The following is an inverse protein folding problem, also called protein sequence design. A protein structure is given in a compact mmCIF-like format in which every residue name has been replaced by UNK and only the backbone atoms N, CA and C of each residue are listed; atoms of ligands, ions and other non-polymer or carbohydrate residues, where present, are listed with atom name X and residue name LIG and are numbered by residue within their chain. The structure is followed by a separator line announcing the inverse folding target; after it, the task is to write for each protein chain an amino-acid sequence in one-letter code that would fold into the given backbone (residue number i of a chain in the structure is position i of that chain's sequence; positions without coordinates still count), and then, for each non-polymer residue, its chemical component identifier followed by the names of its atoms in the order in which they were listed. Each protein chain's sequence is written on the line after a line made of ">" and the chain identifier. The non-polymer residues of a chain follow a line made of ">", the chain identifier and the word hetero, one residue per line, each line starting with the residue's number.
data_IF_253845249571
#
_entry.id   IF_253845249571
#
_cell.length_a   1.000
_cell.length_b   1.000
_cell.length_c   1.000
_cell.angle_alpha   90.00
_cell.angle_beta   90.00
_cell.angle_gamma   90.00
#
_symmetry.space_group_name_H-M   'P 1'
#
loop_
_entity.id
_entity.type
_entity.pdbx_description
1 polymer ?
#
# COMPACT_ATOMS: atom_id res chain seq x y z
N UNK A 1 32.53 -31.01 -36.92
CA UNK A 1 33.63 -31.02 -37.17
C UNK A 1 34.43 -32.58 -37.91
N UNK A 2 35.46 -32.14 -38.59
CA UNK A 2 35.67 -33.32 -39.44
C UNK A 2 36.60 -33.85 -38.64
N UNK A 3 35.98 -34.83 -38.24
CA UNK A 3 37.31 -36.26 -37.41
C UNK A 3 38.50 -36.34 -37.93
N UNK A 4 39.78 -35.67 -37.46
CA UNK A 4 40.68 -36.13 -38.16
C UNK A 4 41.26 -37.94 -38.43
N UNK A 5 41.49 -38.40 -39.45
CA UNK A 5 41.53 -39.66 -39.74
C UNK A 5 42.68 -40.23 -38.99
N UNK A 6 42.05 -41.60 -38.65
CA UNK A 6 42.79 -42.58 -37.80
C UNK A 6 44.40 -42.48 -38.36
N UNK A 7 45.25 -42.43 -37.55
CA UNK A 7 46.90 -42.85 -37.93
C UNK A 7 47.18 -44.08 -37.97
N UNK A 8 47.01 -44.72 -39.21
CA UNK A 8 47.83 -45.76 -39.10
C UNK A 8 49.65 -45.77 -39.05
N UNK A 9 49.73 -46.58 -37.61
CA UNK A 9 51.19 -46.67 -36.76
C UNK A 9 52.00 -47.31 -37.90
N UNK A 10 53.13 -47.45 -38.64
CA UNK A 10 54.24 -48.21 -39.46
C UNK A 10 55.06 -49.09 -38.02
N UNK A 11 54.90 -50.28 -38.70
CA UNK A 11 56.24 -51.01 -37.62
C UNK A 11 57.36 -50.64 -37.50
N UNK A 12 57.83 -50.46 -35.98
CA UNK A 12 59.38 -49.88 -35.68
C UNK A 12 59.08 -48.17 -36.00
N UNK A 13 57.67 -47.22 -36.03
CA UNK A 13 57.90 -45.99 -35.77
C UNK A 13 58.10 -45.53 -34.47
N UNK A 14 58.46 -44.28 -34.07
CA UNK A 14 59.33 -43.89 -32.64
C UNK A 14 58.12 -43.03 -32.11
N UNK A 15 57.38 -43.25 -31.02
CA UNK A 15 56.41 -42.84 -30.64
C UNK A 15 56.64 -42.18 -29.86
N UNK A 16 56.60 -40.62 -29.64
CA UNK A 16 56.86 -39.72 -28.71
C UNK A 16 55.99 -39.53 -27.63
N UNK A 17 56.05 -39.23 -26.66
CA UNK A 17 55.30 -38.72 -25.62
C UNK A 17 54.24 -37.69 -26.47
N UNK A 18 54.58 -36.67 -26.84
CA UNK A 18 53.64 -35.40 -27.46
C UNK A 18 52.70 -36.28 -28.38
N UNK A 19 53.33 -37.14 -29.59
CA UNK A 19 52.47 -37.52 -30.58
C UNK A 19 51.63 -38.19 -29.30
N UNK A 20 51.67 -39.12 -28.88
CA UNK A 20 51.26 -39.93 -27.42
C UNK A 20 49.59 -39.02 -27.10
N UNK A 21 50.28 -38.23 -26.34
CA UNK A 21 49.73 -37.18 -25.58
C UNK A 21 48.33 -36.39 -26.51
N UNK A 22 48.78 -35.75 -27.93
CA UNK A 22 47.86 -35.14 -29.02
C UNK A 22 46.46 -36.38 -29.10
N UNK A 23 46.77 -37.78 -29.09
CA UNK A 23 45.96 -38.81 -29.67
C UNK A 23 45.28 -39.34 -28.46
N UNK A 24 46.07 -39.34 -27.42
CA UNK A 24 45.31 -39.70 -25.59
C UNK A 24 44.32 -38.54 -25.58
N UNK A 25 45.05 -37.43 -25.73
CA UNK A 25 43.84 -36.55 -24.87
C UNK A 25 43.07 -35.84 -25.47
N UNK A 26 42.92 -36.37 -27.15
CA UNK A 26 41.54 -36.29 -28.13
C UNK A 26 40.82 -37.50 -27.48
N UNK A 27 41.32 -38.77 -26.91
CA UNK A 27 40.77 -40.14 -27.23
C UNK A 27 40.01 -39.74 -25.14
N UNK A 28 40.60 -39.29 -24.19
CA UNK A 28 39.92 -38.83 -22.87
C UNK A 28 38.88 -37.60 -22.93
N UNK A 29 38.90 -36.56 -23.66
CA UNK A 29 37.92 -36.11 -23.94
C UNK A 29 36.88 -36.69 -24.30
N UNK A 30 37.00 -37.65 -25.16
CA UNK A 30 35.90 -38.77 -25.81
C UNK A 30 36.05 -39.94 -25.85
N UNK A 31 35.52 -40.46 -24.14
CA UNK A 31 34.96 -41.57 -23.95
C UNK A 31 33.72 -42.33 -24.97
N UNK A 32 33.99 -42.13 -26.29
CA UNK A 32 32.30 -42.32 -26.54
C UNK A 32 32.28 -43.98 -27.02
N UNK A 33 31.15 -44.91 -26.66
CA UNK A 33 31.17 -45.80 -27.26
C UNK A 33 31.38 -46.56 -27.91
N UNK A 34 31.81 -47.82 -28.27
CA UNK A 34 32.31 -48.07 -29.57
C UNK A 34 31.52 -47.87 -30.80
N UNK A 35 30.45 -46.83 -31.19
CA UNK A 35 29.30 -46.63 -31.99
C UNK A 35 29.63 -45.33 -32.80
N UNK A 36 30.67 -44.73 -31.75
CA UNK A 36 31.17 -43.02 -32.41
C UNK A 36 29.60 -42.28 -32.16
N UNK A 37 28.81 -42.45 -31.51
CA UNK A 37 27.50 -41.71 -31.21
C UNK A 37 28.18 -41.15 -29.55
N UNK A 38 27.75 -39.60 -29.45
CA UNK A 38 28.22 -39.30 -28.44
C UNK A 38 27.37 -39.51 -27.29
N UNK A 39 27.59 -40.45 -26.74
CA UNK A 39 26.51 -41.13 -25.15
C UNK A 39 26.87 -40.13 -24.29
N UNK A 40 26.10 -39.59 -23.91
CA UNK A 40 25.81 -39.40 -22.27
C UNK A 40 26.43 -39.94 -21.43
N UNK A 41 27.07 -39.96 -20.73
CA UNK A 41 27.25 -40.97 -19.21
C UNK A 41 26.95 -40.59 -18.58
N UNK A 42 25.74 -40.99 -18.31
CA UNK A 42 24.72 -40.30 -16.52
C UNK A 42 25.55 -41.23 -15.77
N UNK A 43 26.90 -40.58 -15.65
CA UNK A 43 27.49 -40.71 -14.15
C UNK A 43 27.23 -39.70 -13.16
N UNK A 44 26.03 -40.47 -12.33
CA UNK A 44 26.13 -39.93 -10.79
C UNK A 44 27.55 -39.97 -10.27
N UNK A 45 28.47 -38.52 -10.51
CA UNK A 45 29.20 -38.47 -9.40
C UNK A 45 29.41 -38.19 -7.95
N UNK A 46 29.30 -39.58 -7.22
CA UNK A 46 28.99 -39.28 -6.23
C UNK A 46 30.99 -38.63 -5.66
N UNK A 47 30.66 -37.55 -5.22
CA UNK A 47 32.04 -36.50 -4.83
C UNK A 47 31.52 -37.38 -3.13
N UNK A 48 32.68 -37.79 -2.56
CA UNK A 48 32.26 -38.06 -1.22
C UNK A 48 33.59 -37.09 -0.32
N UNK A 49 34.43 -36.06 -1.04
CA UNK A 49 35.27 -35.22 -0.73
C UNK A 49 35.22 -34.33 0.39
N UNK A 50 33.42 -33.58 0.05
CA UNK A 50 33.31 -32.14 0.46
C UNK A 50 31.55 -32.35 1.42
N UNK A 51 31.70 -33.23 1.00
CA UNK A 51 29.77 -33.76 1.74
C UNK A 51 28.63 -33.38 1.08
N UNK A 52 29.02 -32.57 -0.12
CA UNK A 52 27.84 -31.91 -1.29
C UNK A 52 27.69 -33.30 -2.57
N UNK A 53 26.89 -34.08 -1.98
CA UNK A 53 26.41 -34.64 -3.32
C UNK A 53 25.76 -33.86 -4.40
N UNK A 54 26.31 -33.60 -5.45
CA UNK A 54 25.44 -32.79 -6.43
C UNK A 54 25.02 -33.87 -7.69
N UNK A 55 24.18 -33.89 -8.06
CA UNK A 55 23.68 -34.57 -9.37
C UNK A 55 24.74 -33.65 -10.64
N UNK A 56 25.73 -33.97 -11.18
CA UNK A 56 26.63 -32.71 -12.34
C UNK A 56 25.68 -33.18 -13.71
N UNK A 57 24.70 -32.75 -13.97
CA UNK A 57 24.02 -32.60 -15.42
C UNK A 57 25.29 -32.68 -16.38
N UNK A 58 25.15 -33.51 -17.18
CA UNK A 58 26.46 -33.14 -18.81
C UNK A 58 25.96 -32.07 -19.08
N UNK A 59 27.31 -31.13 -19.22
CA UNK A 59 27.43 -29.71 -19.63
C UNK A 59 27.51 -29.60 -21.68
N UNK A 60 26.79 -29.78 -22.55
CA UNK A 60 26.58 -29.95 -23.68
C UNK A 60 27.00 -28.25 -24.44
N UNK A 61 27.45 -28.28 -25.49
CA UNK A 61 27.55 -27.14 -26.26
C UNK A 61 26.14 -27.39 -27.49
N UNK A 62 25.85 -26.06 -27.82
CA UNK A 62 24.44 -26.10 -28.60
C UNK A 62 24.58 -27.12 -30.03
N UNK A 63 25.63 -27.55 -30.65
CA UNK A 63 26.08 -27.92 -31.56
C UNK A 63 25.81 -29.68 -30.92
N UNK A 64 26.33 -29.96 -29.93
CA UNK A 64 25.79 -31.54 -29.39
C UNK A 64 24.76 -31.64 -28.66
N UNK A 65 23.82 -30.57 -28.09
CA UNK A 65 22.39 -31.19 -27.99
C UNK A 65 22.01 -31.29 -29.33
N UNK A 66 22.14 -30.49 -30.58
CA UNK A 66 21.18 -31.13 -31.56
C UNK A 66 21.40 -32.45 -31.96
N UNK A 67 22.71 -33.18 -31.22
CA UNK A 67 23.21 -34.30 -32.15
C UNK A 67 22.74 -35.63 -30.78
N UNK A 68 22.12 -35.33 -29.88
CA UNK A 68 21.55 -35.60 -28.69
C UNK A 68 20.27 -36.24 -28.74
N UNK A 69 19.57 -35.36 -29.64
CA UNK A 69 17.86 -35.59 -29.83
C UNK A 69 17.23 -36.48 -29.62
N UNK A 70 18.41 -37.69 -30.20
CA UNK A 70 17.65 -39.29 -30.69
C UNK A 70 18.02 -39.79 -29.26
N UNK A 71 18.73 -39.33 -28.32
CA UNK A 71 18.69 -39.93 -26.79
C UNK A 71 17.11 -39.73 -25.97
N UNK A 72 16.65 -40.74 -25.84
CA UNK A 72 14.95 -40.42 -25.55
C UNK A 72 15.53 -40.59 -23.73
N UNK A 73 14.67 -39.94 -22.70
CA UNK A 73 15.18 -39.55 -21.46
C UNK A 73 16.22 -39.11 -20.73
N UNK A 74 17.23 -38.47 -21.38
CA UNK A 74 17.96 -37.85 -20.75
C UNK A 74 18.07 -36.29 -20.76
N UNK A 75 18.97 -35.88 -19.52
CA UNK A 75 18.68 -34.56 -18.76
C UNK A 75 20.07 -33.78 -19.20
N UNK A 76 20.09 -32.34 -19.57
CA UNK A 76 22.19 -32.00 -19.46
C UNK A 76 21.33 -30.40 -19.57
N UNK A 77 22.61 -29.60 -19.34
CA UNK A 77 22.28 -28.63 -19.08
C UNK A 77 22.94 -27.73 -20.42
N UNK A 78 22.35 -26.85 -21.15
CA UNK A 78 22.37 -26.09 -22.01
C UNK A 78 23.83 -24.95 -21.86
N UNK A 79 24.80 -24.98 -22.34
CA UNK A 79 26.12 -23.85 -21.80
C UNK A 79 25.42 -22.49 -22.31
N UNK A 80 25.03 -22.19 -23.84
CA UNK A 80 25.05 -21.41 -24.02
C UNK A 80 23.34 -20.52 -23.36
N UNK A 81 22.53 -21.06 -23.27
CA UNK A 81 21.09 -20.90 -22.69
C UNK A 81 21.48 -20.78 -21.53
N UNK A 82 22.25 -21.26 -20.66
CA UNK A 82 21.62 -21.82 -19.04
C UNK A 82 20.95 -22.19 -18.88
N UNK A 83 20.24 -22.83 -19.57
CA UNK A 83 18.88 -23.96 -19.49
C UNK A 83 19.07 -25.29 -18.76
N UNK A 84 18.34 -26.02 -17.88
CA UNK A 84 17.99 -27.41 -18.23
C UNK A 84 17.15 -27.81 -19.23
N UNK A 85 17.78 -28.80 -20.10
CA UNK A 85 17.32 -29.53 -21.28
C UNK A 85 16.93 -30.80 -21.12
N UNK A 86 15.84 -31.53 -21.41
CA UNK A 86 15.06 -32.65 -21.10
C UNK A 86 14.63 -33.07 -22.96
N UNK A 87 15.62 -34.61 -22.87
CA UNK A 87 15.54 -34.74 -24.59
C UNK A 87 14.60 -35.86 -24.61
N UNK A 88 13.59 -36.23 -25.49
CA UNK A 88 12.26 -37.09 -25.61
C UNK A 88 12.20 -37.54 -26.92
N UNK A 89 13.70 -37.84 -27.46
CA UNK A 89 14.08 -38.65 -28.71
C UNK A 89 13.38 -38.02 -30.41
N UNK A 90 12.43 -36.69 -30.23
CA UNK A 90 11.93 -36.26 -31.39
C UNK A 90 12.39 -34.82 -30.86
N UNK A 91 12.04 -34.53 -29.78
CA UNK A 91 12.15 -33.16 -29.61
C UNK A 91 12.36 -32.68 -27.74
N UNK A 92 13.48 -31.62 -27.92
CA UNK A 92 14.00 -31.06 -26.61
C UNK A 92 12.76 -30.36 -26.26
N UNK A 93 12.58 -31.23 -24.76
CA UNK A 93 11.89 -30.30 -24.02
C UNK A 93 12.71 -29.23 -22.54
N UNK A 94 11.48 -28.45 -22.02
CA UNK A 94 12.71 -28.17 -20.58
C UNK A 94 12.04 -28.57 -19.66
N UNK A 95 12.82 -28.69 -18.54
CA UNK A 95 12.88 -28.96 -17.23
C UNK A 95 11.31 -28.31 -16.15
N UNK A 96 11.70 -26.56 -16.51
CA UNK A 96 11.02 -25.85 -16.17
C UNK A 96 9.93 -25.61 -17.45
N UNK A 97 9.02 -25.37 -17.65
CA UNK A 97 8.23 -25.04 -18.53
C UNK A 97 7.46 -23.47 -18.30
N UNK A 98 7.22 -22.98 -19.16
CA UNK A 98 6.04 -21.59 -19.08
C UNK A 98 5.30 -22.30 -18.19
N UNK A 99 4.74 -23.40 -17.95
CA UNK A 99 3.67 -23.85 -17.01
C UNK A 99 4.17 -23.24 -15.49
N UNK A 100 5.10 -24.03 -15.30
CA UNK A 100 6.28 -24.00 -14.13
C UNK A 100 6.46 -22.64 -13.47
N UNK A 101 6.67 -22.05 -14.56
CA UNK A 101 7.23 -19.82 -14.33
C UNK A 101 5.63 -19.28 -14.45
N UNK A 102 4.34 -19.78 -14.45
CA UNK A 102 3.08 -19.25 -14.91
C UNK A 102 3.03 -17.85 -14.26
N UNK A 103 3.58 -16.96 -15.09
CA UNK A 103 3.46 -15.63 -14.78
C UNK A 103 2.83 -15.48 -16.80
N UNK A 104 2.19 -15.82 -16.75
CA UNK A 104 1.07 -14.91 -18.22
C UNK A 104 0.45 -13.38 -17.56
N UNK A 105 1.67 -12.62 -17.84
CA UNK A 105 0.58 -10.96 -17.24
C UNK A 105 -0.09 -10.34 -17.82
N UNK A 106 -1.22 -10.69 -16.80
CA UNK A 106 -2.41 -9.61 -17.13
C UNK A 106 -1.79 -8.22 -17.73
N UNK A 107 -1.96 -8.17 -19.04
CA UNK A 107 -2.05 -7.08 -19.72
C UNK A 107 -0.50 -6.75 -20.87
N UNK A 108 0.00 -7.93 -21.01
CA UNK A 108 1.29 -7.70 -21.80
C UNK A 108 2.58 -7.01 -21.42
N UNK A 109 3.07 -7.16 -20.09
CA UNK A 109 4.31 -6.38 -19.73
C UNK A 109 5.02 -7.62 -20.38
N UNK A 110 6.35 -6.83 -20.23
CA UNK A 110 7.46 -7.09 -21.02
C UNK A 110 8.14 -7.61 -19.70
N UNK A 111 8.94 -9.09 -19.67
CA UNK A 111 9.35 -9.59 -18.56
C UNK A 111 11.05 -9.05 -18.98
N UNK A 112 11.25 -8.81 -17.65
CA UNK A 112 12.44 -9.31 -16.77
C UNK A 112 12.54 -9.80 -15.80
N UNK A 113 13.53 -10.71 -15.80
CA UNK A 113 13.29 -12.30 -14.86
C UNK A 113 13.11 -11.71 -13.81
N UNK A 114 12.43 -12.82 -12.54
CA UNK A 114 12.25 -12.60 -11.21
C UNK A 114 11.41 -11.84 -9.88
N UNK A 115 10.70 -10.84 -10.72
CA UNK A 115 9.41 -10.49 -9.94
C UNK A 115 8.58 -11.65 -9.80
N UNK A 116 8.00 -12.25 -8.32
CA UNK A 116 6.85 -13.00 -8.31
C UNK A 116 5.43 -11.84 -8.92
N UNK A 117 4.74 -12.51 -9.85
CA UNK A 117 3.44 -11.79 -10.38
C UNK A 117 2.74 -11.35 -8.61
N UNK A 118 3.20 -11.91 -7.57
CA UNK A 118 2.61 -11.21 -6.38
C UNK A 118 3.13 -9.75 -6.54
N UNK A 119 3.69 -9.41 -6.61
CA UNK A 119 4.65 -8.03 -6.38
C UNK A 119 4.40 -7.01 -7.75
N UNK A 120 3.32 -7.33 -9.22
CA UNK A 120 2.76 -7.08 -10.07
C UNK A 120 1.33 -6.31 -9.60
N UNK A 121 0.59 -7.14 -9.04
CA UNK A 121 -0.69 -7.47 -8.70
C UNK A 121 -1.23 -6.23 -7.60
N UNK A 122 -0.20 -6.15 -6.32
CA UNK A 122 -0.11 -4.78 -5.59
C UNK A 122 0.11 -3.66 -6.19
N UNK A 123 1.03 -3.74 -6.98
CA UNK A 123 1.28 -2.45 -7.89
C UNK A 123 0.03 -1.75 -8.77
N UNK A 124 -0.40 -2.49 -8.85
CA UNK A 124 -1.64 -1.93 -9.87
C UNK A 124 -2.90 -1.54 -9.43
N UNK A 125 -3.02 -1.99 -7.67
CA UNK A 125 -3.79 -1.43 -7.05
C UNK A 125 -4.06 -0.05 -6.32
N UNK A 126 -2.29 0.17 -6.34
CA UNK A 126 -2.43 1.37 -5.80
C UNK A 126 -1.53 2.92 -6.67
N UNK A 127 -2.75 3.72 -7.13
CA UNK A 127 -2.53 4.39 -7.88
C UNK A 127 -1.56 5.91 -7.76
N UNK A 128 -1.81 6.23 -6.40
CA UNK A 128 -1.12 7.34 -6.18
C UNK A 128 -0.62 7.35 -4.48
N UNK A 129 0.84 7.39 -4.81
CA UNK A 129 1.20 7.73 -3.54
C UNK A 129 0.65 8.02 -2.34
N UNK A 130 0.53 7.25 -1.24
CA UNK A 130 -0.15 7.49 0.03
C UNK A 130 -1.52 6.78 -0.02
N UNK A 131 -1.99 5.76 -1.21
CA UNK A 131 -2.48 5.05 -1.11
C UNK A 131 -2.19 3.40 0.24
N UNK A 132 -3.74 3.25 0.60
CA UNK A 132 -3.94 2.14 1.18
C UNK A 132 -4.22 1.10 1.40
N UNK A 133 -3.54 -0.38 0.90
CA UNK A 133 -4.67 -1.34 0.54
C UNK A 133 -5.13 -2.22 1.75
N UNK A 134 -6.44 -2.09 1.53
CA UNK A 134 -7.50 -3.19 2.17
C UNK A 134 -8.22 -4.26 2.07
N UNK A 135 -8.28 -5.24 2.72
CA UNK A 135 -9.11 -6.69 2.16
C UNK A 135 -11.18 -5.80 2.26
N UNK A 136 -11.57 -6.27 1.49
CA UNK A 136 -12.80 -6.23 1.48
C UNK A 136 -13.53 -7.20 2.19
N UNK A 137 -14.74 -7.35 2.46
CA UNK A 137 -15.65 -8.52 2.89
C UNK A 137 -15.67 -9.42 2.10
N UNK A 138 -15.64 -9.36 1.04
CA UNK A 138 -15.50 -10.68 -0.37
C UNK A 138 -13.86 -11.22 0.14
N UNK A 139 -13.03 -10.74 0.86
CA UNK A 139 -11.76 -10.99 0.86
C UNK A 139 -10.97 -10.69 -0.74
N UNK A 140 -11.35 -9.88 -1.04
CA UNK A 140 -11.02 -9.40 -2.39
C UNK A 140 -10.17 -7.75 -2.00
N UNK A 141 -8.69 -7.91 -2.17
CA UNK A 141 -7.67 -6.65 -2.37
C UNK A 141 -8.61 -5.51 -2.93
N UNK A 142 -8.37 -4.36 -2.52
CA UNK A 142 -8.84 -3.11 -2.94
C UNK A 142 -7.71 -2.16 -2.31
N UNK A 143 -8.09 -0.52 -2.61
CA UNK A 143 -7.55 0.47 -1.72
C UNK A 143 -8.24 1.52 -1.18
N UNK A 144 -8.24 2.10 -0.19
CA UNK A 144 -8.11 3.39 0.37
C UNK A 144 -7.48 4.19 -0.34
N UNK A 145 -7.95 5.11 -1.02
CA UNK A 145 -7.23 6.44 -2.16
C UNK A 145 -6.65 7.50 -0.86
N UNK A 146 -5.53 8.13 -1.01
CA UNK A 146 -4.79 9.00 -0.27
C UNK A 146 -6.39 10.16 0.54
N UNK A 147 -5.78 10.18 1.34
CA UNK A 147 -6.54 11.35 2.48
C UNK A 147 -6.14 12.66 1.82
N UNK A 148 -7.35 13.55 2.48
CA UNK A 148 -6.74 14.94 2.78
C UNK A 148 -5.94 15.00 3.52
N UNK A 149 -5.29 16.51 3.50
CA UNK A 149 -4.62 16.79 4.65
C UNK A 149 -5.15 16.80 6.14
N UNK A 150 -4.34 16.19 6.80
CA UNK A 150 -4.71 15.17 8.23
C UNK A 150 -5.75 14.90 8.48
N UNK A 151 -6.31 14.04 7.84
CA UNK A 151 -6.66 13.08 8.05
C UNK A 151 -6.21 12.10 8.42
N UNK A 152 -7.29 11.30 9.52
CA UNK A 152 -6.95 9.79 9.80
C UNK A 152 -7.62 8.51 9.32
N UNK A 153 -7.09 7.46 8.96
CA UNK A 153 -7.64 6.51 8.62
C UNK A 153 -8.63 5.86 9.61
N UNK A 154 -9.83 5.33 9.90
CA UNK A 154 -10.62 4.65 10.58
C UNK A 154 -10.92 3.81 9.74
N UNK A 155 -11.13 2.81 10.77
CA UNK A 155 -11.31 1.04 10.60
C UNK A 155 -13.05 1.01 11.67
N UNK A 156 -13.89 1.03 11.27
CA UNK A 156 -15.49 0.80 11.96
C UNK A 156 -15.73 -0.72 11.59
N UNK A 157 -15.21 -1.36 11.34
CA UNK A 157 -15.68 -2.86 11.26
C UNK A 157 -16.07 -3.10 9.85
N UNK A 158 -16.30 -2.05 8.74
CA UNK A 158 -16.66 -2.27 7.33
C UNK A 158 -15.72 -1.07 6.25
N UNK A 159 -15.48 -0.70 5.22
CA UNK A 159 -14.41 -0.56 4.41
C UNK A 159 -13.44 1.12 5.77
N UNK A 160 -12.01 0.85 5.41
CA UNK A 160 -11.87 1.93 6.24
C UNK A 160 -12.35 3.42 5.70
N UNK A 161 -12.38 4.21 6.25
CA UNK A 161 -12.51 5.59 5.33
C UNK A 161 -11.39 6.86 6.24
N UNK A 162 -11.47 7.84 5.51
CA UNK A 162 -10.84 8.83 5.66
C UNK A 162 -12.09 9.78 6.69
N UNK A 163 -11.27 10.09 8.44
CA UNK A 163 -12.00 11.21 9.04
C UNK A 163 -11.13 11.88 9.19
N UNK A 164 -11.60 13.54 9.79
CA UNK A 164 -10.79 14.41 9.99
C UNK A 164 -10.71 14.23 11.31
N UNK A 165 -9.96 14.59 11.99
CA UNK A 165 -9.97 14.90 13.38
C UNK A 165 -10.43 16.22 13.81
N UNK A 166 -11.76 15.85 14.59
CA UNK A 166 -12.23 17.12 15.33
C UNK A 166 -11.67 17.41 16.95
N UNK A 167 -11.97 18.73 17.23
CA UNK A 167 -11.33 19.15 18.67
C UNK A 167 -12.62 20.04 19.02
N UNK A 168 -12.71 19.66 20.17
CA UNK A 168 -14.24 19.80 21.48
C UNK A 168 -13.60 21.18 21.85
N UNK A 169 -14.29 22.42 22.13
CA UNK A 169 -13.92 23.32 23.14
C UNK A 169 -15.40 23.13 23.78
N UNK A 170 -15.20 23.38 25.17
CA UNK A 170 -17.03 23.77 26.17
C UNK A 170 -16.04 24.82 26.69
N UNK A 171 -16.74 26.09 26.92
CA UNK A 171 -16.60 27.19 27.32
C UNK A 171 -18.14 27.47 28.13
N UNK A 172 -17.86 27.45 29.93
CA UNK A 172 -18.56 28.30 30.41
C UNK A 172 -18.69 29.88 30.84
N UNK A 173 -19.87 30.32 29.92
CA UNK A 173 -20.37 31.56 30.16
C UNK A 173 -20.94 31.98 31.30
N UNK A 174 -21.76 31.73 31.58
CA UNK A 174 -22.93 32.03 32.48
C UNK A 174 -23.19 30.79 33.92
N UNK A 175 -22.49 30.74 35.05
CA UNK A 175 -22.51 30.07 36.20
C UNK A 175 -23.85 29.77 35.91
N UNK A 176 -24.16 28.17 36.61
CA UNK A 176 -25.31 27.90 36.21
C UNK A 176 -26.71 28.49 37.45
N UNK A 177 -26.41 29.01 38.29
CA UNK A 177 -27.59 30.13 39.24
C UNK A 177 -27.40 30.65 38.58
N UNK A 178 -26.75 31.72 37.40
CA UNK A 178 -26.72 33.46 37.06
C UNK A 178 -27.73 33.73 36.06
N UNK A 179 -28.34 34.01 36.25
CA UNK A 179 -29.69 34.13 34.84
C UNK A 179 -29.14 35.15 33.98
N UNK A 180 -28.91 34.39 32.44
CA UNK A 180 -29.02 34.46 31.25
C UNK A 180 -29.24 36.01 31.05
N UNK A 181 -28.44 36.91 30.72
CA UNK A 181 -28.85 38.45 30.23
C UNK A 181 -28.23 38.30 28.45
N UNK A 182 -29.25 39.05 27.60
CA UNK A 182 -29.36 39.57 26.48
C UNK A 182 -28.22 40.73 26.57
N UNK A 183 -27.25 40.33 25.89
CA UNK A 183 -25.97 41.46 25.43
C UNK A 183 -25.15 40.71 24.56
N UNK A 184 -23.77 41.86 24.12
CA UNK A 184 -22.75 41.12 23.00
C UNK A 184 -21.46 40.86 24.55
N UNK A 185 -20.50 39.83 24.53
CA UNK A 185 -19.26 39.94 25.02
C UNK A 185 -19.54 39.27 25.93
N UNK A 186 -20.70 38.02 26.44
CA UNK A 186 -20.56 37.52 27.92
C UNK A 186 -19.71 36.66 28.24
N UNK A 187 -18.71 36.57 27.56
CA UNK A 187 -17.61 35.69 27.44
C UNK A 187 -16.75 35.68 25.83
N UNK A 188 -15.49 35.46 26.40
CA UNK A 188 -14.37 36.14 25.16
C UNK A 188 -13.63 34.53 24.83
N UNK A 189 -13.32 33.92 23.98
CA UNK A 189 -11.94 32.59 23.49
C UNK A 189 -11.32 33.04 22.86
N UNK A 190 -9.48 32.83 23.19
CA UNK A 190 -8.91 32.95 22.55
C UNK A 190 -8.54 31.37 21.61
N UNK A 191 -8.60 31.85 20.74
CA UNK A 191 -8.01 30.81 20.06
C UNK A 191 -6.73 30.45 20.06
N UNK A 192 -6.09 28.95 20.89
CA UNK A 192 -5.00 28.76 21.16
C UNK A 192 -4.08 28.27 19.32
N UNK A 193 -2.75 28.20 19.49
CA UNK A 193 -2.08 27.40 18.65
C UNK A 193 -2.75 26.13 18.00
N UNK A 194 -3.19 25.50 18.88
CA UNK A 194 -3.78 23.21 18.58
C UNK A 194 -4.91 23.91 17.50
N UNK A 195 -5.58 25.30 17.28
CA UNK A 195 -6.70 25.35 16.79
C UNK A 195 -6.27 25.96 15.39
N UNK A 196 -4.88 26.39 15.40
CA UNK A 196 -4.73 27.43 13.96
C UNK A 196 -5.06 26.67 12.72
N UNK A 197 -5.74 27.54 11.73
CA UNK A 197 -5.72 27.06 10.90
C UNK A 197 -7.03 26.19 10.50
N UNK A 198 -8.04 26.05 11.73
CA UNK A 198 -9.11 24.81 11.28
C UNK A 198 -10.08 25.73 10.86
N UNK A 199 -11.37 25.37 10.89
CA UNK A 199 -12.94 25.43 11.06
C UNK A 199 -13.28 25.36 12.11
N UNK A 200 -14.38 26.14 12.27
CA UNK A 200 -15.68 25.88 13.25
C UNK A 200 -16.74 25.21 12.05
N UNK A 201 -16.98 24.06 12.93
CA UNK A 201 -17.76 22.49 12.12
C UNK A 201 -19.05 22.78 12.72
N UNK A 202 -19.14 23.19 14.03
CA UNK A 202 -20.47 22.66 14.97
C UNK A 202 -20.28 23.80 15.87
N UNK A 203 -21.42 24.11 16.64
CA UNK A 203 -21.97 24.77 17.40
C UNK A 203 -23.58 24.26 18.57
N UNK A 204 -22.98 24.09 19.36
CA UNK A 204 -24.14 23.78 20.51
C UNK A 204 -24.05 24.90 21.68
N UNK A 205 -25.39 25.15 22.75
CA UNK A 205 -25.75 25.59 23.93
C UNK A 205 -26.78 24.62 24.57
N UNK A 206 -26.03 24.67 25.89
CA UNK A 206 -26.69 24.27 26.95
C UNK A 206 -26.64 25.25 28.04
N UNK A 207 -28.19 25.41 28.86
CA UNK A 207 -28.17 26.13 29.64
C UNK A 207 -28.94 25.38 30.76
N UNK A 208 -28.95 25.65 32.48
CA UNK A 208 -29.43 25.20 33.72
C UNK A 208 -30.99 25.58 34.12
N UNK A 209 -31.57 26.29 33.85
CA UNK A 209 -32.89 27.05 34.11
C UNK A 209 -33.46 26.94 32.57
N UNK A 210 -34.50 26.26 32.38
CA UNK A 210 -34.97 25.96 30.92
C UNK A 210 -36.24 27.52 30.81
N UNK A 211 -36.14 27.64 29.58
CA UNK A 211 -36.60 29.46 29.61
C UNK A 211 -38.56 29.17 29.34
N UNK A 212 -39.09 29.84 30.16
CA UNK A 212 -40.27 29.60 30.63
C UNK A 212 -41.40 30.71 29.41
N UNK A 213 -40.71 31.72 28.95
CA UNK A 213 -40.95 32.22 27.94
C UNK A 213 -39.84 32.81 27.11
N UNK A 214 -40.15 33.02 25.26
CA UNK A 214 -38.99 33.11 24.45
C UNK A 214 -38.06 32.10 24.41
N UNK A 215 -37.66 31.98 23.11
CA UNK A 215 -36.04 31.06 22.84
C UNK A 215 -34.80 31.97 22.67
N UNK A 216 -34.02 31.50 23.99
CA UNK A 216 -32.60 31.85 24.13
C UNK A 216 -31.81 31.48 22.96
N UNK A 217 -31.07 32.77 22.07
CA UNK A 217 -30.56 32.74 20.93
C UNK A 217 -28.96 33.26 21.54
N UNK A 218 -28.18 32.90 20.50
CA UNK A 218 -26.87 33.11 21.00
C UNK A 218 -26.16 33.16 19.70
N UNK A 219 -25.47 34.13 19.58
CA UNK A 219 -24.34 34.45 18.54
C UNK A 219 -23.04 34.22 18.52
N UNK A 220 -21.91 33.99 17.89
CA UNK A 220 -20.29 33.52 17.91
C UNK A 220 -19.92 34.43 16.64
N UNK A 221 -19.38 35.80 16.91
CA UNK A 221 -18.49 37.04 16.95
C UNK A 221 -17.48 36.49 16.81
N UNK A 222 -16.29 36.46 15.72
CA UNK A 222 -14.86 36.74 15.51
C UNK A 222 -14.74 38.26 15.33
N UNK A 223 -14.46 38.68 16.62
CA UNK A 223 -13.97 40.09 16.90
C UNK A 223 -13.09 40.51 16.63
N UNK A 224 -11.87 39.32 16.31
CA UNK A 224 -10.86 39.88 15.54
C UNK A 224 -10.85 40.47 14.19
N UNK A 225 -11.56 39.31 13.08
CA UNK A 225 -12.32 39.62 12.29
C UNK A 225 -13.14 40.68 11.83
N UNK A 226 -14.20 40.75 12.49
CA UNK A 226 -15.35 41.32 12.92
C UNK A 226 -16.73 40.58 11.74
N UNK A 227 -16.75 39.51 12.18
CA UNK A 227 -17.83 39.14 11.23
C UNK A 227 -18.14 38.10 12.26
N UNK A 228 -19.46 37.81 11.76
CA UNK A 228 -20.56 36.70 13.00
C UNK A 228 -20.08 34.98 11.89
N UNK A 229 -19.96 34.03 13.13
CA UNK A 229 -19.26 32.70 12.61
C UNK A 229 -20.61 31.63 12.46
N UNK A 230 -21.50 32.10 12.71
CA UNK A 230 -23.13 31.63 12.90
C UNK A 230 -24.06 32.19 11.19
N UNK A 231 -24.63 31.96 10.52
CA UNK A 231 -25.64 32.55 9.25
C UNK A 231 -26.93 32.30 10.23
N UNK A 232 -27.18 30.67 10.96
CA UNK A 232 -28.35 30.81 12.05
C UNK A 232 -27.68 30.73 13.32
N UNK A 233 -28.07 31.69 14.30
CA UNK A 233 -27.93 31.73 15.57
C UNK A 233 -28.20 30.38 16.15
N UNK A 234 -27.30 29.81 17.31
CA UNK A 234 -27.78 28.68 18.15
C UNK A 234 -28.90 29.06 18.87
N UNK A 235 -30.33 28.22 19.19
CA UNK A 235 -31.94 28.68 19.62
C UNK A 235 -32.06 27.14 20.71
N UNK A 236 -32.57 27.65 21.54
CA UNK A 236 -32.55 26.77 22.53
C UNK A 236 -34.11 26.88 22.35
N UNK A 237 -35.10 25.62 22.54
CA UNK A 237 -36.34 25.45 22.49
C UNK A 237 -37.25 25.68 23.92
N UNK A 238 -38.23 26.89 23.67
CA UNK A 238 -38.87 26.47 25.34
C UNK A 238 -39.15 25.36 26.02
N UNK A 239 -38.79 25.34 27.59
CA UNK A 239 -38.62 24.27 28.47
C UNK A 239 -37.64 22.91 27.27
N UNK A 240 -36.97 23.30 26.99
CA UNK A 240 -35.72 22.51 26.92
C UNK A 240 -34.22 23.45 27.19
N UNK A 241 -33.54 22.25 27.38
CA UNK A 241 -31.94 22.45 28.38
C UNK A 241 -31.13 22.89 27.95
N UNK A 242 -31.02 22.52 26.50
CA UNK A 242 -30.02 22.87 24.95
C UNK A 242 -30.38 22.62 23.43
N UNK A 243 -29.60 23.04 22.77
CA UNK A 243 -29.54 23.13 21.37
C UNK A 243 -29.78 21.90 20.84
N UNK A 244 -29.51 20.48 21.01
CA UNK A 244 -29.38 19.41 20.20
C UNK A 244 -30.85 19.16 19.52
N UNK A 245 -32.21 19.67 20.06
CA UNK A 245 -33.60 19.30 19.08
C UNK A 245 -33.89 20.58 19.28
N UNK A 246 -33.48 21.58 18.74
CA UNK A 246 -33.78 22.79 18.70
C UNK A 246 -34.32 22.55 17.42
N UNK A 247 -35.87 23.19 17.21
CA UNK A 247 -36.56 23.48 16.01
C UNK A 247 -35.50 24.32 14.65
N UNK A 248 -34.72 25.55 15.53
CA UNK A 248 -34.04 26.25 14.25
C UNK A 248 -32.95 25.42 14.87
N UNK A 249 -31.86 24.38 13.75
CA UNK A 249 -30.88 24.23 14.36
C UNK A 249 -29.33 25.17 14.13
N UNK A 250 -28.69 25.42 14.05
CA UNK A 250 -27.65 26.45 14.30
C UNK A 250 -26.85 26.15 12.87
N UNK A 251 -26.66 27.50 12.02
CA UNK A 251 -26.19 26.78 10.40
C UNK A 251 -24.75 27.38 10.47
N UNK A 252 -23.50 27.17 10.12
CA UNK A 252 -22.21 27.60 10.05
C UNK A 252 -22.13 28.57 9.59
N UNK A 253 -21.33 29.70 9.01
CA UNK A 253 -20.98 30.59 8.22
C UNK A 253 -19.99 30.17 7.67
N UNK A 254 -20.17 29.06 6.18
CA UNK A 254 -18.73 28.59 5.94
C UNK A 254 -18.09 29.43 4.78
N UNK A 255 -18.30 30.70 4.88
CA UNK A 255 -17.51 31.69 4.61
C UNK A 255 -16.60 32.66 5.60
N UNK A 256 -17.04 32.53 6.65
CA UNK A 256 -16.70 33.36 7.63
C UNK A 256 -15.87 32.03 9.41
N UNK A 257 -15.63 30.96 8.83
CA UNK A 257 -15.72 29.73 9.88
C UNK A 257 -14.25 29.58 10.42
N UNK A 258 -13.23 29.55 9.63
CA UNK A 258 -12.39 29.64 9.86
C UNK A 258 -11.59 30.37 11.03
N UNK A 259 -10.64 30.18 11.67
CA UNK A 259 -9.68 30.20 12.57
C UNK A 259 -8.53 30.38 12.65
N UNK A 260 -7.42 31.44 13.10
CA UNK A 260 -6.30 31.48 13.14
C UNK A 260 -6.06 31.68 14.77
N UNK A 261 -4.46 31.58 14.72
CA UNK A 261 -3.96 31.75 16.42
C UNK A 261 -4.44 32.91 16.68
N UNK A 262 -4.82 33.05 18.08
CA UNK A 262 -4.99 34.41 18.87
C UNK A 262 -6.22 35.24 18.42
N UNK A 263 -7.25 34.84 17.27
CA UNK A 263 -8.16 35.16 17.46
C UNK A 263 -9.21 35.20 18.38
N UNK A 264 -10.31 35.84 18.17
CA UNK A 264 -10.95 36.41 19.71
C UNK A 264 -12.55 36.35 19.10
N UNK A 265 -12.90 34.86 19.51
CA UNK A 265 -14.57 34.82 19.85
C UNK A 265 -14.90 35.11 20.68
N UNK A 266 -15.98 36.18 20.07
CA UNK A 266 -17.39 37.01 21.40
C UNK A 266 -18.12 36.08 21.46
N UNK A 267 -18.99 35.80 22.36
CA UNK A 267 -20.51 34.97 22.71
C UNK A 267 -21.19 36.09 23.16
N UNK A 268 -22.11 36.05 22.09
CA UNK A 268 -23.49 37.50 22.49
C UNK A 268 -24.63 36.81 22.70
N UNK A 269 -25.43 37.10 23.58
CA UNK A 269 -26.44 36.85 23.75
C UNK A 269 -27.68 37.81 23.16
N UNK A 270 -28.48 36.99 21.90
CA UNK A 270 -28.76 38.13 21.13
C UNK A 270 -30.74 37.88 22.33
N UNK A 271 -31.12 36.98 22.78
CA UNK A 271 -31.88 36.88 23.37
C UNK A 271 -32.06 35.53 24.72
N UNK A 272 -32.38 36.36 25.81
CA UNK A 272 -32.13 35.54 27.06
C UNK A 272 -33.16 34.26 27.28
N UNK A 273 -34.56 34.39 26.69
CA UNK A 273 -35.56 33.79 27.27
C UNK A 273 -35.61 34.70 28.30
N UNK A 274 -37.03 33.97 28.83
CA UNK A 274 -37.30 34.43 30.66
C UNK A 274 -37.34 32.97 31.67
N UNK A 275 -36.43 33.59 32.74
CA UNK A 275 -36.00 32.47 34.13
C UNK A 275 -35.00 32.04 33.79
N UNK A 276 -34.17 32.07 32.30
CA UNK A 276 -33.03 31.17 31.98
C UNK A 276 -32.48 31.51 32.97
N UNK A 277 -31.56 29.93 33.14
CA UNK A 277 -30.09 30.39 33.93
C UNK A 277 -28.94 29.95 33.17
N UNK A 278 -27.63 29.80 33.37
CA UNK A 278 -26.06 29.52 33.37
C UNK A 278 -26.38 29.50 31.39
N UNK A 279 -25.40 29.35 31.09
CA UNK A 279 -24.48 29.05 29.69
C UNK A 279 -23.57 28.17 29.42
N UNK A 280 -23.70 27.31 29.11
CA UNK A 280 -22.41 26.78 28.51
C UNK A 280 -22.16 26.52 26.84
N UNK A 281 -21.26 26.88 26.33
CA UNK A 281 -21.13 26.83 24.40
C UNK A 281 -20.35 25.65 24.53
N UNK A 282 -20.58 25.32 23.53
CA UNK A 282 -19.84 23.76 22.58
C UNK A 282 -19.36 23.87 21.28
N UNK A 283 -18.05 24.28 21.25
CA UNK A 283 -17.71 24.48 19.73
C UNK A 283 -17.00 23.26 19.56
N UNK A 284 -17.15 22.54 18.29
CA UNK A 284 -16.30 21.84 17.38
C UNK A 284 -15.18 22.20 16.09
N UNK A 285 -14.13 22.11 16.21
CA UNK A 285 -13.21 22.21 15.33
C UNK A 285 -12.34 21.31 14.19
N UNK A 286 -12.44 21.62 13.16
CA UNK A 286 -11.79 20.52 12.56
C UNK A 286 -11.21 21.36 11.47
N UNK A 287 -10.00 20.59 10.89
CA UNK A 287 -8.99 21.22 9.88
C UNK A 287 -9.73 20.74 8.39
N UNK A 288 -9.79 21.64 7.49
CA UNK A 288 -10.27 22.25 6.14
C UNK A 288 -10.16 20.74 5.06
#
# INVERSE_FOLDING_TARGET
>A
MAFTAYRTWVAGEIVTAALLNEQIRDNGRYHHGDDGVPTILSGLIIDNTDGDEYFKLPLLSTAECATVLAAEGEVAFDEQTHRIKMYNGSAVGSAVTTIDVDDTPVDSATTDPISSNWAYDFQQTLTTAGDTPYATEAGVWTRLGIGGSGSLAQSTGSAPSWVQPEKMVIIKVITDDSTLITGNGQAHFTIPDILNGMNLVDADAAIYTASSSGLPTIQLHNLTDGHDMLSTEISIDETELNSYTAVAQPVINAAEDDVVTGDVIRIDVDIAGTDTTGLDIILTFQLP
#
